data_IF_981234974850
#
_entry.id   IF_981234974850
#
_cell.length_a   1.000
_cell.length_b   1.000
_cell.length_c   1.000
_cell.angle_alpha   90.00
_cell.angle_beta   90.00
_cell.angle_gamma   90.00
#
_symmetry.space_group_name_H-M   'P 1'
#
loop_
_entity.id
_entity.type
_entity.pdbx_description
1 polymer ?
#
# COMPACT_ATOMS: atom_id res chain seq x y z
N UNK A 1 -19.38 6.62 15.28
CA UNK A 1 -19.27 5.90 14.51
C UNK A 1 -18.40 5.23 14.09
N UNK A 2 -17.26 4.11 14.06
CA UNK A 2 -16.19 3.50 13.92
C UNK A 2 -16.82 2.48 12.88
N UNK A 3 -16.56 3.63 11.57
CA UNK A 3 -16.46 2.63 10.30
C UNK A 3 -15.43 1.75 10.46
N UNK A 4 -15.71 0.22 10.52
CA UNK A 4 -14.60 -0.39 10.36
C UNK A 4 -13.23 -0.17 9.50
N UNK A 5 -12.24 -0.24 9.54
CA UNK A 5 -11.11 0.30 9.39
C UNK A 5 -10.73 -0.34 8.20
N UNK A 6 -10.94 0.56 6.91
CA UNK A 6 -10.59 -0.53 5.26
C UNK A 6 -8.96 -0.30 5.02
N UNK A 7 -8.56 -1.37 4.02
CA UNK A 7 -7.77 -1.60 3.57
C UNK A 7 -7.71 -0.66 2.21
N UNK A 8 -6.85 0.29 1.73
CA UNK A 8 -7.46 1.12 0.65
C UNK A 8 -5.70 0.72 0.15
N UNK A 9 -5.96 0.18 -1.49
CA UNK A 9 -5.18 0.39 -2.49
C UNK A 9 -4.74 1.64 -2.95
N UNK A 10 -3.40 2.38 -2.73
CA UNK A 10 -3.35 3.30 -3.67
C UNK A 10 -2.01 3.31 -4.86
N UNK A 11 -2.31 3.55 -5.90
CA UNK A 11 -1.66 3.50 -6.87
C UNK A 11 -1.28 4.99 -7.78
N UNK A 12 0.37 4.96 -7.92
CA UNK A 12 0.25 5.88 -8.77
C UNK A 12 0.22 6.19 -9.91
N UNK A 13 -0.90 6.23 -10.82
CA UNK A 13 -0.59 6.72 -12.05
C UNK A 13 0.10 7.32 -12.87
N UNK A 14 0.04 8.85 -12.53
CA UNK A 14 1.23 9.99 -13.16
C UNK A 14 2.48 10.17 -12.93
N UNK A 15 3.47 10.23 -14.10
CA UNK A 15 4.59 10.19 -13.78
C UNK A 15 5.55 11.53 -12.49
N UNK A 16 6.51 11.67 -12.41
CA UNK A 16 7.18 12.83 -11.72
C UNK A 16 7.06 14.16 -12.04
N UNK A 17 7.41 14.58 -13.32
CA UNK A 17 7.59 15.29 -14.44
C UNK A 17 6.41 16.53 -13.88
N UNK A 18 6.42 18.02 -13.57
CA UNK A 18 5.49 19.05 -13.21
C UNK A 18 4.62 18.60 -12.44
N UNK A 19 5.04 18.15 -11.17
CA UNK A 19 4.27 17.55 -10.05
C UNK A 19 4.68 18.61 -9.11
N UNK A 20 3.54 19.49 -8.42
CA UNK A 20 4.35 20.59 -7.45
C UNK A 20 4.49 20.57 -6.17
N UNK A 21 5.72 20.63 -5.53
CA UNK A 21 6.38 20.70 -4.47
C UNK A 21 5.58 20.10 -3.37
N UNK A 22 4.67 20.68 -2.81
CA UNK A 22 3.54 20.18 -1.90
C UNK A 22 3.05 18.83 -2.27
N UNK A 23 2.77 18.14 -3.72
CA UNK A 23 1.99 17.30 -4.03
C UNK A 23 3.01 15.83 -4.11
N UNK A 24 4.30 16.17 -4.42
CA UNK A 24 5.89 15.28 -4.32
C UNK A 24 5.99 14.56 -3.05
N UNK A 25 5.80 16.15 -1.95
CA UNK A 25 6.02 15.42 -0.42
C UNK A 25 5.06 14.90 -0.11
N UNK A 26 3.91 14.89 -0.52
CA UNK A 26 2.98 14.33 0.36
C UNK A 26 2.75 12.94 -0.48
N UNK A 27 3.11 12.34 -1.69
CA UNK A 27 3.06 11.53 -2.58
C UNK A 27 4.85 10.44 -2.18
N UNK A 28 5.58 11.50 -1.50
CA UNK A 28 7.30 10.89 -1.12
C UNK A 28 6.85 9.89 0.51
N UNK A 29 5.43 10.91 1.46
CA UNK A 29 5.27 10.60 2.67
C UNK A 29 4.55 9.13 2.48
N UNK A 30 3.91 9.10 1.23
CA UNK A 30 2.34 7.65 1.06
C UNK A 30 3.65 6.79 0.14
N UNK A 31 5.13 6.77 0.35
CA UNK A 31 5.96 5.55 -0.19
C UNK A 31 5.81 5.72 -1.79
N UNK A 32 5.10 6.55 -2.31
CA UNK A 32 4.92 6.83 -4.05
C UNK A 32 6.30 7.07 -4.49
N UNK A 33 6.76 6.97 -5.13
CA UNK A 33 8.32 7.43 -5.33
C UNK A 33 8.24 7.15 -6.96
N UNK A 34 7.62 6.04 -7.61
CA UNK A 34 7.93 6.12 -9.06
C UNK A 34 5.97 5.96 -9.77
N UNK A 35 6.43 5.87 -10.85
CA UNK A 35 4.61 5.54 -11.47
C UNK A 35 4.49 4.14 -11.44
N UNK A 36 3.40 3.83 -11.14
CA UNK A 36 2.81 2.64 -10.99
C UNK A 36 3.28 1.60 -9.41
N UNK A 37 4.01 2.44 -8.73
CA UNK A 37 4.18 2.21 -7.69
C UNK A 37 2.64 2.13 -6.85
N UNK A 38 2.60 0.89 -6.19
CA UNK A 38 1.22 0.84 -5.16
C UNK A 38 1.63 0.80 -3.47
N UNK A 39 1.09 1.24 -2.81
CA UNK A 39 1.18 1.46 -1.06
C UNK A 39 -0.34 1.04 -0.75
N UNK A 40 -0.45 0.12 0.79
CA UNK A 40 -1.72 -0.49 0.99
C UNK A 40 -1.89 0.58 2.13
N UNK A 41 -2.72 1.39 2.60
CA UNK A 41 -2.97 2.39 3.45
C UNK A 41 -4.31 1.84 4.46
N UNK A 42 -4.76 2.35 5.50
CA UNK A 42 -5.83 2.72 6.09
C UNK A 42 -6.74 3.79 5.96
N UNK A 43 -8.05 3.87 6.18
CA UNK A 43 -9.23 4.70 6.09
C UNK A 43 -8.97 5.54 7.42
N UNK A 44 -7.42 6.27 7.83
CA UNK A 44 -7.42 7.20 8.94
C UNK A 44 -7.97 8.83 8.10
N UNK A 45 -8.82 9.26 9.11
CA UNK A 45 -9.09 10.58 8.27
C UNK A 45 -7.50 11.39 7.80
N UNK A 46 -6.63 11.37 8.34
CA UNK A 46 -5.44 11.92 8.14
C UNK A 46 -5.21 11.17 7.12
N UNK A 47 -4.84 9.93 6.45
CA UNK A 47 -4.77 9.71 5.11
C UNK A 47 -5.92 9.90 4.15
N UNK A 48 -6.97 9.90 4.75
CA UNK A 48 -8.11 10.52 3.06
C UNK A 48 -7.87 11.90 2.78
N UNK A 49 -7.95 12.78 3.68
CA UNK A 49 -6.79 13.94 3.36
C UNK A 49 -5.57 14.36 2.79
N UNK A 50 -4.37 13.16 2.90
CA UNK A 50 -3.49 13.09 2.21
C UNK A 50 -4.07 12.48 0.49
N UNK A 51 -4.81 11.69 0.54
CA UNK A 51 -4.99 11.02 -1.03
C UNK A 51 -6.04 12.07 -1.64
N UNK A 52 -6.91 13.25 -1.20
CA UNK A 52 -7.99 14.15 -1.44
C UNK A 52 -6.64 15.17 -2.16
N UNK A 53 -5.34 15.35 -1.39
CA UNK A 53 -4.60 16.65 -1.85
C UNK A 53 -3.80 15.75 -2.69
N UNK A 54 -3.71 14.41 -3.30
CA UNK A 54 -2.88 14.00 -4.54
C UNK A 54 -3.75 13.33 -5.68
N UNK A 55 -5.46 13.68 -5.57
CA UNK A 55 -5.89 12.75 -6.10
C UNK A 55 -5.96 12.90 -7.22
N UNK A 56 -5.40 13.76 -8.36
CA UNK A 56 -5.09 13.59 -9.47
C UNK A 56 -3.67 13.33 -10.12
N UNK A 57 -2.74 12.53 -9.05
CA UNK A 57 -1.57 11.85 -9.37
C UNK A 57 -2.11 10.43 -9.43
N UNK A 58 -2.81 9.89 -8.13
CA UNK A 58 -2.87 8.20 -7.72
C UNK A 58 -4.45 8.04 -8.03
N UNK A 59 -5.09 6.86 -8.21
CA UNK A 59 -6.45 6.48 -7.59
C UNK A 59 -5.78 5.53 -6.60
N UNK A 60 -7.09 5.26 -5.85
CA UNK A 60 -7.28 4.63 -4.71
C UNK A 60 -8.80 3.85 -4.48
N UNK A 61 -8.54 2.47 -4.08
CA UNK A 61 -9.96 1.99 -3.99
C UNK A 61 -9.55 0.54 -2.94
N UNK A 62 -10.67 0.06 -1.88
CA UNK A 62 -10.66 -0.99 -1.17
C UNK A 62 -10.12 -2.26 -2.09
N UNK A 63 -8.98 -2.74 -1.07
CA UNK A 63 -8.61 -4.08 -1.72
C UNK A 63 -8.71 -5.01 -0.86
N UNK A 64 -9.43 -6.05 -2.27
CA UNK A 64 -9.51 -7.63 -1.38
C UNK A 64 -8.30 -8.11 -0.93
N UNK A 65 -8.83 -9.35 0.35
CA UNK A 65 -7.52 -9.75 0.70
C UNK A 65 -7.17 -10.86 -0.79
N UNK A 66 -7.89 -11.55 -1.66
CA UNK A 66 -7.29 -12.06 -2.37
C UNK A 66 -6.08 -11.30 -3.32
N UNK A 67 -6.34 -10.01 -3.37
CA UNK A 67 -5.56 -8.43 -4.25
C UNK A 67 -4.55 -8.36 -3.72
N UNK A 68 -4.58 -8.76 -2.28
CA UNK A 68 -3.13 -8.37 -1.23
C UNK A 68 -2.32 -9.78 -1.53
N UNK A 69 -2.97 -10.99 -1.11
CA UNK A 69 -2.06 -11.86 -1.39
C UNK A 69 -1.26 -12.17 -2.31
N UNK A 70 -2.21 -11.66 -3.70
CA UNK A 70 -1.70 -11.88 -5.26
C UNK A 70 -0.55 -10.71 -5.31
N UNK A 71 -0.90 -9.39 -4.53
CA UNK A 71 0.27 -8.74 -4.76
C UNK A 71 1.71 -8.85 -4.11
N UNK A 72 1.48 -9.61 -3.02
CA UNK A 72 2.87 -10.26 -1.96
C UNK A 72 3.37 -11.26 -2.51
N UNK A 73 2.80 -12.03 -3.50
CA UNK A 73 3.54 -13.33 -3.94
C UNK A 73 4.16 -12.76 -5.21
N UNK A 74 3.06 -11.94 -6.17
CA UNK A 74 4.05 -11.43 -7.05
C UNK A 74 4.96 -9.96 -7.35
N UNK A 75 4.84 -9.17 -6.42
CA UNK A 75 5.81 -7.81 -6.30
C UNK A 75 6.07 -8.01 -4.79
N UNK A 76 5.74 -8.68 -3.86
CA UNK A 76 6.69 -8.46 -2.40
C UNK A 76 8.00 -8.99 -2.49
N UNK A 77 8.75 -7.88 -2.09
CA UNK A 77 10.22 -7.70 -1.64
C UNK A 77 10.61 -7.67 -0.60
N UNK A 78 11.69 -8.27 0.25
CA UNK A 78 12.34 -7.32 1.04
C UNK A 78 13.75 -7.22 1.04
N UNK A 79 14.39 -6.49 1.96
CA UNK A 79 15.81 -5.92 2.01
C UNK A 79 16.68 -7.32 1.47
N UNK A 80 17.42 -5.89 0.43
CA UNK A 80 18.41 -7.04 -0.21
C UNK A 80 17.28 -7.40 -1.95
N UNK A 81 15.88 -6.39 -2.32
CA UNK A 81 15.20 -7.24 -3.02
C UNK A 81 15.14 -8.79 -3.23
N UNK A 82 15.46 -9.64 -2.36
CA UNK A 82 14.55 -10.91 -2.53
C UNK A 82 12.87 -10.88 -2.50
N UNK A 83 12.29 -11.87 -3.07
CA UNK A 83 11.17 -12.51 -3.02
C UNK A 83 10.52 -12.87 -1.25
N UNK A 84 9.22 -12.46 -1.35
CA UNK A 84 8.74 -12.94 0.23
C UNK A 84 8.79 -14.28 -0.29
N UNK A 85 9.02 -15.33 0.48
CA UNK A 85 8.91 -16.54 0.72
C UNK A 85 8.07 -16.85 2.18
N UNK A 86 7.74 -18.02 2.43
CA UNK A 86 6.73 -18.44 3.32
C UNK A 86 7.64 -18.62 4.75
N UNK A 87 9.43 -18.98 4.26
CA UNK A 87 10.11 -18.95 5.14
C UNK A 87 10.27 -17.53 5.98
N UNK A 88 10.55 -16.45 5.28
CA UNK A 88 10.18 -14.89 5.44
C UNK A 88 9.17 -14.29 5.99
N UNK A 89 8.06 -15.20 5.89
CA UNK A 89 7.10 -14.78 6.49
C UNK A 89 7.10 -15.57 8.39
N UNK A 90 7.54 -17.23 8.11
CA UNK A 90 7.90 -17.69 9.61
C UNK A 90 9.04 -16.91 10.45
N UNK A 91 9.84 -16.15 9.82
CA UNK A 91 10.96 -14.95 11.03
C UNK A 91 10.28 -14.38 11.32
N UNK A 92 9.11 -13.40 10.43
CA UNK A 92 8.28 -11.94 11.31
C UNK A 92 7.14 -12.45 12.04
N UNK A 93 7.00 -13.96 12.21
CA UNK A 93 5.99 -14.17 12.77
C UNK A 93 4.97 -14.86 12.73
N UNK A 94 4.85 -15.03 11.12
CA UNK A 94 3.15 -15.18 10.54
C UNK A 94 3.71 -16.71 9.85
N UNK A 95 2.42 -17.59 9.86
CA UNK A 95 2.83 -19.09 9.44
C UNK A 95 3.06 -18.73 7.65
N UNK A 96 1.89 -18.01 7.07
CA UNK A 96 2.01 -17.91 5.63
C UNK A 96 2.12 -16.50 4.91
N UNK A 97 2.25 -16.08 3.77
CA UNK A 97 2.03 -14.85 3.23
C UNK A 97 0.25 -14.71 3.03
N UNK A 98 -0.32 -15.36 3.09
CA UNK A 98 -1.95 -15.30 2.90
C UNK A 98 -2.42 -15.16 5.16
N UNK A 99 -1.63 -15.60 5.94
CA UNK A 99 -2.16 -14.56 7.13
C UNK A 99 -1.37 -13.46 7.31
N UNK A 100 -0.59 -13.09 6.42
CA UNK A 100 0.10 -11.70 6.11
C UNK A 100 -0.61 -10.61 5.49
N UNK A 101 -1.59 -11.23 4.42
CA UNK A 101 -2.56 -10.59 3.81
C UNK A 101 -3.49 -9.97 4.90
N UNK A 102 -3.93 -11.09 5.56
CA UNK A 102 -5.31 -11.25 6.82
C UNK A 102 -4.64 -10.10 7.63
N UNK A 103 -3.64 -9.80 7.90
CA UNK A 103 -3.55 -8.89 9.07
C UNK A 103 -3.64 -7.68 8.71
N UNK A 104 -3.09 -7.77 6.99
CA UNK A 104 -2.90 -6.44 6.08
C UNK A 104 -4.45 -5.93 6.44
N UNK A 105 -5.38 -6.55 5.83
CA UNK A 105 -6.48 -6.44 5.59
C UNK A 105 -7.41 -6.14 6.88
N UNK A 106 -7.18 -6.77 7.94
CA UNK A 106 -8.04 -6.47 9.56
C UNK A 106 -6.79 -5.37 10.13
N UNK A 107 -5.98 -4.82 8.93
CA UNK A 107 -5.45 -3.80 10.33
C UNK A 107 -5.16 -4.11 11.20
N UNK A 108 -4.62 -5.26 11.77
CA UNK A 108 -4.13 -6.13 12.80
C UNK A 108 -2.09 -6.10 13.03
#
# INVERSE_FOLDING_TARGET
MEKGKKCLAVVRIRGIVNVRKEVEDTLRMLNLQRNCHATLIDDRPSYLGMLRKVQNYVTWGEASKETISLLLRKRGRTIGNKRITDEYAKKIGYESIDEIADALFNLK
#
